data_IF_727509279216
#
_entry.id   IF_727509279216
#
_cell.length_a   1.000
_cell.length_b   1.000
_cell.length_c   1.000
_cell.angle_alpha   90.00
_cell.angle_beta   90.00
_cell.angle_gamma   90.00
#
_symmetry.space_group_name_H-M   'P 1'
#
loop_
_entity.id
_entity.type
_entity.pdbx_description
1 polymer ?
#
# COMPACT_ATOMS: atom_id res chain seq x y z
N UNK A 1 7.95 -11.13 -27.17
CA UNK A 1 7.63 -12.28 -26.54
C UNK A 1 8.56 -12.35 -25.44
N UNK A 2 8.21 -11.63 -23.98
CA UNK A 2 8.65 -11.86 -22.65
C UNK A 2 7.44 -11.87 -21.95
N UNK A 3 7.23 -13.22 -21.57
CA UNK A 3 6.35 -14.10 -20.50
C UNK A 3 6.95 -13.39 -19.34
N UNK A 4 6.66 -12.49 -19.10
CA UNK A 4 7.03 -12.10 -17.58
C UNK A 4 6.36 -13.30 -16.50
N UNK A 5 7.10 -14.29 -16.16
CA UNK A 5 6.05 -15.17 -15.29
C UNK A 5 5.78 -14.35 -14.36
N UNK A 6 4.65 -14.38 -14.27
CA UNK A 6 3.26 -14.43 -13.07
C UNK A 6 3.49 -15.70 -12.25
N UNK A 7 4.40 -15.29 -11.35
CA UNK A 7 4.83 -16.56 -10.29
C UNK A 7 3.60 -16.39 -9.78
N UNK A 8 3.15 -17.83 -9.38
CA UNK A 8 1.95 -18.14 -9.17
C UNK A 8 2.68 -18.77 -7.30
N UNK A 9 2.10 -18.00 -5.99
CA UNK A 9 2.55 -18.03 -4.95
C UNK A 9 3.27 -17.24 -4.31
N UNK A 10 2.93 -16.54 -3.45
CA UNK A 10 3.26 -16.08 -2.40
C UNK A 10 2.19 -15.25 -2.07
N UNK A 11 1.61 -15.34 -0.59
CA UNK A 11 0.06 -14.98 0.35
C UNK A 11 -0.11 -13.32 -0.94
N UNK A 12 -1.16 -13.53 -0.94
CA UNK A 12 -1.77 -12.37 -1.16
C UNK A 12 -1.38 -10.95 0.06
N UNK A 13 -0.46 -10.28 -0.51
CA UNK A 13 -0.48 -9.30 0.51
C UNK A 13 -1.21 -8.84 1.79
N UNK A 14 -0.85 -8.98 2.72
CA UNK A 14 -2.05 -8.21 3.88
C UNK A 14 -2.43 -6.77 3.40
N UNK A 15 -1.54 -5.89 2.97
CA UNK A 15 -2.02 -4.28 2.51
C UNK A 15 -1.35 -3.94 1.35
N UNK A 16 -2.50 -2.54 1.26
CA UNK A 16 -2.35 -2.42 -0.40
C UNK A 16 -2.29 -0.82 0.30
N UNK A 17 -1.07 -0.33 -0.16
CA UNK A 17 -0.60 1.27 0.11
C UNK A 17 -0.42 2.23 -1.20
N UNK A 18 -1.32 3.25 -0.72
CA UNK A 18 -1.88 4.13 -2.28
C UNK A 18 -0.63 5.33 -1.78
N UNK A 19 0.56 5.96 -2.63
CA UNK A 19 1.44 6.73 -2.18
C UNK A 19 1.00 8.13 -3.37
N UNK A 20 0.10 9.56 -2.88
CA UNK A 20 0.25 10.22 -3.80
C UNK A 20 1.76 11.36 -3.68
N UNK A 21 1.75 11.64 -4.91
CA UNK A 21 3.24 12.27 -5.39
C UNK A 21 2.69 13.75 -6.18
N UNK A 22 3.69 14.87 -5.54
CA UNK A 22 3.49 15.58 -6.78
C UNK A 22 4.23 15.89 -8.04
N UNK A 23 3.77 15.82 -9.06
CA UNK A 23 4.39 15.23 -10.69
C UNK A 23 4.24 16.82 -11.72
N UNK A 24 4.97 16.94 -12.90
CA UNK A 24 4.78 18.24 -13.35
C UNK A 24 2.76 17.67 -14.35
N UNK A 25 2.82 16.55 -14.23
CA UNK A 25 1.38 16.06 -14.64
C UNK A 25 0.27 16.39 -13.70
N UNK A 26 0.76 16.84 -12.69
CA UNK A 26 -0.26 17.03 -11.51
C UNK A 26 0.09 15.89 -10.37
N UNK A 27 -1.09 15.62 -9.63
CA UNK A 27 -0.63 14.65 -8.43
C UNK A 27 -1.03 13.22 -9.20
N UNK A 28 -0.34 12.33 -8.71
CA UNK A 28 0.00 10.59 -9.44
C UNK A 28 -0.33 9.72 -8.29
N UNK A 29 -0.90 9.11 -8.47
CA UNK A 29 -1.10 7.90 -7.30
C UNK A 29 -0.04 6.22 -7.93
N UNK A 30 0.77 6.33 -6.80
CA UNK A 30 1.66 5.08 -6.80
C UNK A 30 0.92 4.02 -5.81
N UNK A 31 0.49 2.75 -6.40
CA UNK A 31 0.37 1.32 -5.87
C UNK A 31 1.45 0.62 -5.40
N UNK A 32 1.66 -0.16 -4.17
CA UNK A 32 2.39 -0.89 -3.57
C UNK A 32 1.29 -1.90 -3.02
N UNK A 33 1.71 -3.04 -3.45
CA UNK A 33 1.33 -4.28 -2.32
C UNK A 33 2.39 -4.34 -1.23
N UNK A 34 2.18 -4.72 -0.03
CA UNK A 34 3.02 -4.91 0.82
C UNK A 34 2.70 -5.66 1.98
N UNK A 35 3.57 -6.82 2.69
CA UNK A 35 3.41 -7.47 3.86
C UNK A 35 2.99 -6.95 5.42
N UNK A 36 3.83 -6.46 5.67
CA UNK A 36 4.33 -5.43 6.41
C UNK A 36 3.73 -3.75 6.43
N UNK A 37 3.77 -3.23 7.44
CA UNK A 37 3.58 -1.94 7.74
C UNK A 37 4.52 -0.84 7.57
N UNK A 38 5.90 -1.96 8.23
CA UNK A 38 7.41 -1.48 8.04
C UNK A 38 8.03 -1.09 6.84
N UNK A 39 7.39 -1.98 5.88
CA UNK A 39 8.22 -2.05 4.28
C UNK A 39 7.83 -0.35 3.46
N UNK A 40 6.84 0.39 4.15
CA UNK A 40 6.40 1.40 4.14
C UNK A 40 7.57 2.35 4.43
N UNK A 41 8.18 2.24 5.65
CA UNK A 41 9.74 3.06 5.80
C UNK A 41 10.94 2.85 4.29
N UNK A 42 10.84 2.17 3.56
CA UNK A 42 11.59 1.67 2.02
C UNK A 42 10.79 2.46 1.43
N UNK A 43 9.32 2.68 0.75
CA UNK A 43 8.81 3.27 0.05
C UNK A 43 8.96 4.99 0.24
N UNK A 44 9.04 5.42 1.31
CA UNK A 44 8.99 6.57 1.70
C UNK A 44 10.56 7.28 1.26
N UNK A 45 11.64 6.29 2.48
CA UNK A 45 13.00 6.51 2.54
C UNK A 45 13.61 6.40 0.93
N UNK A 46 13.16 5.17 0.10
CA UNK A 46 13.83 4.86 -1.40
C UNK A 46 12.70 5.10 -2.24
N UNK A 47 11.75 6.03 -2.12
CA UNK A 47 10.81 7.00 -3.23
C UNK A 47 11.67 7.78 -4.23
N UNK A 48 11.08 8.44 -4.94
CA UNK A 48 11.37 9.63 -5.76
C UNK A 48 12.42 10.52 -5.12
N UNK A 49 11.54 11.14 -4.32
CA UNK A 49 12.05 11.95 -2.90
C UNK A 49 11.00 12.29 -2.27
N UNK A 50 11.27 12.25 -0.95
CA UNK A 50 10.30 12.47 0.01
C UNK A 50 9.66 13.71 0.32
N UNK A 51 10.29 14.51 0.05
CA UNK A 51 9.73 16.50 -0.43
C UNK A 51 8.67 16.05 -1.56
N UNK A 52 8.12 15.50 -2.36
CA UNK A 52 7.41 15.43 -3.59
C UNK A 52 6.26 14.44 -2.90
N UNK A 53 6.20 13.61 -1.58
CA UNK A 53 5.29 12.73 -1.32
C UNK A 53 4.33 13.72 -0.31
N UNK A 54 2.97 13.65 -0.80
CA UNK A 54 2.16 14.59 0.08
C UNK A 54 1.05 13.48 0.95
N UNK A 55 0.58 12.02 0.71
CA UNK A 55 0.06 11.36 1.69
C UNK A 55 0.59 10.21 0.69
N UNK A 56 0.31 9.42 2.13
CA UNK A 56 0.15 7.98 1.56
C UNK A 56 -0.75 6.95 2.38
N UNK A 57 -1.78 6.31 1.41
CA UNK A 57 -3.12 5.82 2.54
C UNK A 57 -2.25 4.07 2.26
N UNK A 58 -3.39 3.76 3.49
CA UNK A 58 -2.77 1.75 3.72
C UNK A 58 -4.15 1.25 3.85
N UNK A 59 -4.29 0.52 3.19
CA UNK A 59 -5.85 -0.45 3.34
C UNK A 59 -5.26 -2.00 3.27
N UNK A 60 -5.86 -2.38 3.97
CA UNK A 60 -6.37 -3.85 3.42
C UNK A 60 -6.71 -4.40 2.45
N UNK A 61 -5.39 -5.41 1.90
CA UNK A 61 -5.73 -5.91 0.20
C UNK A 61 -6.81 -7.09 0.19
N UNK A 62 -7.61 -7.01 1.44
CA UNK A 62 -8.61 -7.94 1.52
C UNK A 62 -9.97 -7.64 1.70
N UNK A 63 -11.30 -8.79 1.71
CA UNK A 63 -12.47 -7.99 2.20
C UNK A 63 -12.87 -7.93 3.96
N UNK A 64 -12.97 -7.14 4.26
CA UNK A 64 -12.68 -6.38 5.38
C UNK A 64 -14.38 -6.02 5.88
N UNK A 65 -14.83 -6.25 7.60
CA UNK A 65 -15.96 -5.76 8.14
C UNK A 65 -16.04 -4.41 8.14
N UNK A 66 -17.09 -3.66 7.05
CA UNK A 66 -16.65 -2.12 7.56
C UNK A 66 -17.62 -1.68 8.71
N UNK A 67 -18.21 -2.37 9.23
CA UNK A 67 -19.15 -2.37 10.65
C UNK A 67 -18.13 -2.33 11.65
N UNK A 68 -17.22 -3.20 11.78
CA UNK A 68 -16.23 -3.53 12.80
C UNK A 68 -15.59 -2.62 13.58
N UNK A 69 -15.96 -2.18 15.11
CA UNK A 69 -15.51 -0.74 15.69
C UNK A 69 -13.97 -1.66 16.31
N UNK A 70 -12.90 -0.77 16.63
CA UNK A 70 -12.41 -1.38 17.39
C UNK A 70 -12.50 -1.20 18.72
N UNK A 71 -13.40 -0.82 19.55
CA UNK A 71 -14.64 -1.37 20.83
C UNK A 71 -15.19 -2.40 20.75
N UNK A 72 -15.63 -2.79 19.50
CA UNK A 72 -16.37 -4.64 19.47
C UNK A 72 -15.25 -5.75 19.38
N UNK A 73 -14.19 -5.47 18.51
CA UNK A 73 -13.01 -6.28 18.67
C UNK A 73 -12.57 -6.54 19.48
N UNK A 74 -12.34 -5.27 20.65
CA UNK A 74 -11.27 -5.56 21.75
C UNK A 74 -11.98 -6.37 22.98
N UNK A 75 -13.71 -6.67 22.34
CA UNK A 75 -14.12 -7.77 23.06
C UNK A 75 -14.21 -9.35 22.87
N UNK A 76 -13.66 -9.70 22.18
CA UNK A 76 -13.69 -10.69 20.82
C UNK A 76 -12.38 -11.49 21.98
#
# INVERSE_FOLDING_TARGET
MTDVLEKPGLGVARWKAVAEYRSQAGIVDVEHAIEELDERHDLIERGPDWNTLIKITVTFARPVSELLTIEEAARL
#
